data_IF_835132238243
#
_entry.id   IF_835132238243
#
_cell.length_a   1.000
_cell.length_b   1.000
_cell.length_c   1.000
_cell.angle_alpha   90.00
_cell.angle_beta   90.00
_cell.angle_gamma   90.00
#
_symmetry.space_group_name_H-M   'P 1'
#
loop_
_entity.id
_entity.type
_entity.pdbx_description
1 polymer ?
#
# COMPACT_ATOMS: atom_id res chain seq x y z
N UNK A 1 6.32 -8.78 22.64
CA UNK A 1 7.40 -8.21 22.29
C UNK A 1 8.19 -8.76 22.00
N UNK A 2 8.95 -9.01 20.55
CA UNK A 2 9.47 -10.07 19.97
C UNK A 2 10.66 -9.11 18.90
N UNK A 3 11.14 -8.56 19.48
CA UNK A 3 12.01 -8.44 18.98
C UNK A 3 13.61 -9.06 19.42
N UNK A 4 13.38 -10.44 18.75
CA UNK A 4 14.33 -11.16 19.13
C UNK A 4 15.48 -10.99 17.97
N UNK A 5 16.49 -10.33 18.00
CA UNK A 5 17.54 -10.48 17.48
C UNK A 5 17.60 -11.70 17.17
N UNK A 6 17.35 -12.34 15.32
CA UNK A 6 17.79 -13.42 15.13
C UNK A 6 19.02 -13.25 14.26
N UNK A 7 20.40 -13.86 14.33
CA UNK A 7 20.95 -14.08 13.36
C UNK A 7 20.75 -15.34 12.83
N UNK A 8 19.62 -15.11 12.63
CA UNK A 8 19.07 -15.74 11.30
C UNK A 8 19.58 -14.91 9.71
N UNK A 9 20.71 -15.52 9.54
CA UNK A 9 21.50 -15.20 8.28
C UNK A 9 20.34 -14.74 6.74
N UNK A 10 19.86 -13.79 7.43
CA UNK A 10 19.02 -13.37 5.98
C UNK A 10 19.63 -12.46 4.98
N UNK A 11 19.47 -13.21 3.56
CA UNK A 11 19.83 -12.97 2.65
C UNK A 11 20.99 -12.13 2.18
N UNK A 12 21.15 -13.08 0.66
CA UNK A 12 22.34 -12.84 -0.45
C UNK A 12 23.92 -13.19 0.24
N UNK A 13 24.07 -14.18 0.28
CA UNK A 13 25.74 -14.95 -0.53
C UNK A 13 25.69 -15.66 -1.56
N UNK A 14 24.45 -15.42 -2.94
CA UNK A 14 24.50 -16.06 -3.57
C UNK A 14 25.79 -15.43 -5.09
N UNK A 15 26.18 -13.97 -4.54
CA UNK A 15 26.74 -13.08 -5.60
C UNK A 15 27.54 -12.86 -4.93
N UNK A 16 28.57 -13.51 -4.37
CA UNK A 16 29.73 -12.38 -4.20
C UNK A 16 30.76 -12.64 -5.44
N UNK A 17 32.04 -12.39 -5.15
CA UNK A 17 33.06 -11.88 -5.81
C UNK A 17 33.74 -13.46 -5.82
N UNK A 18 33.81 -14.26 -5.04
CA UNK A 18 34.27 -15.45 -4.79
C UNK A 18 33.46 -16.81 -5.20
N UNK A 19 31.98 -15.92 -5.17
CA UNK A 19 31.45 -17.61 -6.17
C UNK A 19 30.99 -17.33 -7.75
N UNK A 20 31.88 -15.75 -7.96
CA UNK A 20 31.83 -15.63 -9.53
C UNK A 20 33.06 -16.25 -9.89
N UNK A 21 34.10 -16.85 -9.01
CA UNK A 21 35.84 -16.97 -9.11
C UNK A 21 35.22 -18.64 -9.11
N UNK A 22 34.75 -19.12 -8.14
CA UNK A 22 34.20 -20.19 -8.61
C UNK A 22 33.57 -21.68 -9.51
N UNK A 23 32.09 -20.17 -10.25
CA UNK A 23 32.15 -20.46 -11.47
C UNK A 23 32.71 -20.22 -12.74
N UNK A 24 33.83 -19.17 -12.70
CA UNK A 24 34.94 -19.85 -13.76
C UNK A 24 35.39 -21.02 -13.68
N UNK A 25 35.95 -21.18 -12.50
CA UNK A 25 36.54 -22.55 -11.83
C UNK A 25 35.66 -23.95 -12.34
N UNK A 26 34.63 -23.99 -12.75
CA UNK A 26 33.55 -24.50 -12.43
C UNK A 26 33.35 -25.78 -11.48
N UNK A 27 33.75 -24.84 -10.26
CA UNK A 27 33.97 -26.01 -9.12
C UNK A 27 32.53 -25.57 -8.27
N UNK A 28 31.43 -25.03 -8.89
CA UNK A 28 30.31 -24.69 -8.52
C UNK A 28 28.96 -25.81 -9.65
N UNK A 29 28.26 -26.13 -8.56
CA UNK A 29 27.01 -27.12 -9.78
C UNK A 29 25.95 -26.03 -9.73
N UNK A 30 26.62 -25.71 -10.98
CA UNK A 30 24.86 -24.72 -10.58
C UNK A 30 23.56 -25.16 -11.01
N UNK A 31 22.52 -24.64 -10.06
CA UNK A 31 21.26 -25.38 -9.99
C UNK A 31 20.74 -25.10 -11.62
N UNK A 32 19.42 -25.41 -12.38
CA UNK A 32 18.46 -25.00 -13.43
C UNK A 32 18.50 -23.38 -13.77
N UNK A 33 18.54 -22.82 -14.62
CA UNK A 33 18.40 -21.63 -15.11
C UNK A 33 16.75 -21.18 -13.95
N UNK A 34 15.96 -22.12 -14.33
CA UNK A 34 14.77 -21.61 -13.29
C UNK A 34 14.54 -21.54 -12.03
N UNK A 35 15.59 -21.95 -11.29
CA UNK A 35 15.94 -21.65 -9.92
C UNK A 35 17.12 -20.97 -9.61
N UNK A 36 18.09 -20.30 -10.96
CA UNK A 36 18.37 -18.72 -10.81
C UNK A 36 17.40 -17.39 -10.90
N UNK A 37 16.57 -17.32 -11.20
CA UNK A 37 15.77 -16.36 -11.99
C UNK A 37 14.37 -16.25 -11.39
N UNK A 38 14.25 -17.31 -10.00
CA UNK A 38 13.07 -17.37 -9.06
C UNK A 38 13.62 -15.68 -8.20
N UNK A 39 11.81 -15.25 -8.20
CA UNK A 39 11.87 -13.75 -7.45
C UNK A 39 11.92 -13.94 -6.27
N UNK A 40 12.56 -13.41 -5.37
CA UNK A 40 13.04 -13.70 -3.69
C UNK A 40 12.01 -14.20 -3.12
N UNK A 41 11.57 -15.12 -2.19
CA UNK A 41 11.32 -15.84 -1.31
C UNK A 41 10.88 -15.46 -0.34
N UNK A 42 10.38 -14.76 0.95
CA UNK A 42 10.48 -14.52 2.43
C UNK A 42 10.75 -15.78 2.92
N UNK A 43 11.75 -15.25 4.03
CA UNK A 43 12.47 -16.53 4.82
C UNK A 43 11.08 -17.36 5.59
N UNK A 44 9.57 -16.33 6.42
CA UNK A 44 8.87 -17.01 6.93
C UNK A 44 7.86 -18.16 5.73
N UNK A 45 8.15 -17.82 5.28
CA UNK A 45 6.97 -18.45 3.72
C UNK A 45 5.55 -17.49 3.77
N UNK A 46 4.60 -18.05 3.00
CA UNK A 46 3.55 -17.74 3.06
C UNK A 46 2.97 -17.86 4.23
N UNK A 47 2.87 -17.64 5.91
CA UNK A 47 2.87 -17.08 7.08
C UNK A 47 2.53 -15.81 7.21
N UNK A 48 3.30 -14.60 6.42
CA UNK A 48 3.24 -13.59 6.74
C UNK A 48 2.08 -12.63 5.35
N UNK A 49 1.87 -13.69 4.58
CA UNK A 49 0.99 -13.45 3.22
C UNK A 49 -0.34 -13.69 3.87
N UNK A 50 -0.80 -14.27 4.63
CA UNK A 50 -1.99 -14.28 5.45
C UNK A 50 -2.44 -13.65 6.38
N UNK A 51 -3.36 -12.75 6.49
CA UNK A 51 -4.07 -11.59 7.48
C UNK A 51 -4.18 -12.54 8.53
N UNK A 52 -4.37 -12.72 9.42
CA UNK A 52 -4.71 -12.87 10.38
C UNK A 52 -5.64 -12.25 11.54
N UNK A 53 -7.00 -11.68 11.67
CA UNK A 53 -7.39 -11.00 12.88
C UNK A 53 -8.56 -11.62 13.46
N UNK A 54 -8.87 -11.99 15.12
CA UNK A 54 -9.76 -12.13 15.92
C UNK A 54 -10.51 -11.19 15.61
N UNK A 55 -10.26 -9.41 16.01
CA UNK A 55 -10.82 -8.52 16.34
C UNK A 55 -11.01 -7.59 15.08
N UNK A 56 -11.60 -6.67 14.77
CA UNK A 56 -11.68 -6.29 13.36
C UNK A 56 -10.99 -4.62 14.13
N UNK A 57 -10.13 -3.74 12.80
CA UNK A 57 -8.99 -3.12 13.09
C UNK A 57 -9.88 -1.64 12.97
N UNK A 58 -10.23 -1.11 14.09
CA UNK A 58 -11.22 0.35 14.24
C UNK A 58 -10.25 0.71 15.37
N UNK A 59 -10.10 1.91 15.58
CA UNK A 59 -9.35 3.14 16.10
C UNK A 59 -10.15 4.37 16.10
N UNK A 60 -10.12 5.37 17.11
CA UNK A 60 -10.84 6.29 17.14
C UNK A 60 -11.23 7.35 15.89
N UNK A 61 -9.67 7.24 14.61
CA UNK A 61 -10.07 8.31 13.95
C UNK A 61 -10.63 7.38 12.38
N UNK A 62 -11.29 6.10 12.53
CA UNK A 62 -11.55 5.45 11.63
C UNK A 62 -12.63 6.03 10.43
N UNK A 63 -13.75 6.38 11.66
CA UNK A 63 -15.40 7.18 10.81
C UNK A 63 -14.75 8.24 10.37
N UNK A 64 -13.87 9.07 10.99
CA UNK A 64 -13.43 10.49 10.31
C UNK A 64 -12.58 9.95 8.78
N UNK A 65 -11.61 8.98 8.85
CA UNK A 65 -10.67 8.96 7.93
C UNK A 65 -11.70 8.01 7.04
N UNK A 66 -12.24 7.61 7.21
CA UNK A 66 -13.59 6.94 6.14
C UNK A 66 -14.28 8.17 5.36
N UNK A 67 -14.26 8.77 6.21
CA UNK A 67 -15.84 9.73 5.91
C UNK A 67 -14.24 10.50 4.48
N UNK A 68 -13.21 11.08 4.96
CA UNK A 68 -12.25 11.47 4.32
C UNK A 68 -11.78 11.30 2.85
N UNK A 69 -11.88 10.17 3.44
CA UNK A 69 -11.74 9.18 1.78
C UNK A 69 -13.10 9.07 1.19
N UNK A 70 -14.01 9.26 1.74
CA UNK A 70 -14.83 9.45 0.62
C UNK A 70 -15.46 10.27 -0.10
N UNK A 71 -14.68 11.63 0.78
CA UNK A 71 -14.93 13.17 0.80
C UNK A 71 -13.89 13.26 -1.04
N UNK A 72 -12.80 12.62 -1.16
CA UNK A 72 -11.70 12.84 -1.42
C UNK A 72 -12.34 11.36 -3.02
N UNK A 73 -12.79 10.98 -2.93
CA UNK A 73 -13.16 9.82 -4.11
C UNK A 73 -14.90 10.82 -4.87
N UNK A 74 -15.57 11.03 -4.14
CA UNK A 74 -16.65 11.32 -4.50
C UNK A 74 -16.33 13.50 -4.12
N UNK A 75 -15.78 13.76 -4.74
CA UNK A 75 -15.26 15.49 -4.44
C UNK A 75 -16.06 16.23 -5.18
N UNK A 76 -16.53 15.59 -6.17
CA UNK A 76 -17.07 16.88 -7.58
C UNK A 76 -18.90 17.10 -6.94
N UNK A 77 -19.38 15.77 -6.19
CA UNK A 77 -20.38 16.04 -5.36
C UNK A 77 -20.43 16.59 -4.13
N UNK A 78 -19.20 16.18 -3.02
CA UNK A 78 -19.32 16.81 -1.85
C UNK A 78 -18.77 18.01 -1.63
N UNK A 79 -17.84 18.53 -2.65
CA UNK A 79 -17.59 19.42 -2.44
C UNK A 79 -18.45 21.20 -2.39
N UNK A 80 -19.58 20.31 -2.89
CA UNK A 80 -21.00 21.24 -2.92
C UNK A 80 -21.66 21.43 -1.89
N UNK A 81 -21.03 20.71 -0.72
CA UNK A 81 -21.98 20.50 0.36
C UNK A 81 -21.27 20.91 1.43
N UNK A 82 -20.00 22.08 1.57
CA UNK A 82 -19.11 22.06 2.34
C UNK A 82 -19.42 21.67 3.67
N UNK A 83 -18.19 20.58 3.66
CA UNK A 83 -17.49 19.71 4.94
C UNK A 83 -16.42 20.13 6.00
N UNK A 84 -16.29 19.62 6.65
CA UNK A 84 -15.67 20.62 8.09
C UNK A 84 -14.40 19.89 7.52
N UNK A 85 -14.09 18.33 7.05
CA UNK A 85 -13.02 17.72 6.54
C UNK A 85 -12.25 18.27 5.22
N UNK A 86 -13.10 19.19 4.47
CA UNK A 86 -12.63 19.53 2.72
C UNK A 86 -11.05 20.40 3.28
N UNK A 87 -11.00 20.95 4.46
CA UNK A 87 -9.70 22.00 4.71
C UNK A 87 -8.60 20.99 4.70
N UNK A 88 -8.82 19.70 4.87
CA UNK A 88 -7.43 18.70 5.55
C UNK A 88 -7.46 18.71 3.86
N UNK A 89 -7.90 18.67 2.76
CA UNK A 89 -7.60 18.02 1.43
C UNK A 89 -6.90 19.24 0.85
N UNK A 90 -7.67 20.90 1.06
CA UNK A 90 -7.27 21.58 0.60
C UNK A 90 -6.03 22.08 1.32
N UNK A 91 -4.91 22.00 2.62
CA UNK A 91 -4.01 22.07 3.04
C UNK A 91 -2.92 21.14 2.68
N UNK A 92 -3.57 19.83 2.31
CA UNK A 92 -2.74 18.93 1.40
C UNK A 92 -2.13 18.38 0.18
N UNK A 93 -3.50 19.37 -0.66
CA UNK A 93 -3.13 19.44 -2.00
C UNK A 93 -3.25 20.70 -2.51
N UNK A 94 -2.49 20.29 -3.87
CA UNK A 94 -2.34 21.75 -4.83
C UNK A 94 -3.60 21.90 -5.78
N UNK A 95 -4.17 23.22 -5.72
CA UNK A 95 -5.35 23.55 -6.97
C UNK A 95 -5.29 22.77 -7.95
N UNK A 96 -4.30 22.56 -8.58
CA UNK A 96 -4.30 21.74 -9.90
C UNK A 96 -4.70 20.06 -9.35
N UNK A 97 -4.44 19.61 -8.23
CA UNK A 97 -4.95 18.22 -7.96
C UNK A 97 -6.25 18.24 -7.60
N UNK A 98 -6.80 19.05 -7.07
CA UNK A 98 -7.83 19.30 -6.58
C UNK A 98 -9.08 19.57 -8.29
N UNK A 99 -8.57 19.86 -9.10
CA UNK A 99 -9.54 19.96 -9.97
C UNK A 99 -9.16 18.58 -11.10
N UNK A 100 -8.03 18.38 -10.88
CA UNK A 100 -8.31 16.12 -11.29
C UNK A 100 -8.82 15.66 -10.11
N UNK A 101 -9.08 15.84 -8.81
CA UNK A 101 -9.60 14.75 -8.02
C UNK A 101 -11.99 15.12 -8.83
N UNK A 102 -11.54 16.33 -9.16
CA UNK A 102 -13.16 16.75 -9.65
C UNK A 102 -13.32 15.99 -10.66
N UNK A 103 -12.32 15.94 -11.51
CA UNK A 103 -12.66 15.85 -12.74
C UNK A 103 -12.95 14.05 -12.69
N UNK A 104 -12.00 13.80 -12.10
CA UNK A 104 -12.08 11.60 -11.71
C UNK A 104 -13.10 11.44 -10.85
N UNK A 105 -13.81 12.22 -10.11
CA UNK A 105 -14.98 11.75 -9.32
C UNK A 105 -16.07 12.56 -10.34
N UNK A 106 -16.18 12.94 -11.81
CA UNK A 106 -17.19 13.34 -12.07
C UNK A 106 -17.54 12.65 -13.49
N UNK A 107 -15.99 11.79 -13.75
CA UNK A 107 -16.27 10.72 -14.84
C UNK A 107 -16.37 9.31 -14.40
N UNK A 108 -15.99 9.06 -13.13
CA UNK A 108 -16.18 7.35 -12.61
C UNK A 108 -16.69 7.46 -11.50
N UNK A 109 -17.21 7.31 -11.03
CA UNK A 109 -18.68 6.52 -10.08
C UNK A 109 -17.74 5.22 -9.00
N UNK A 110 -16.31 5.88 -8.44
CA UNK A 110 -16.22 4.85 -7.60
C UNK A 110 -16.36 5.44 -6.09
N UNK A 111 -16.01 4.07 -5.58
CA UNK A 111 -16.63 4.09 -4.07
C UNK A 111 -15.60 3.46 -2.81
N UNK A 112 -15.07 4.08 -2.28
CA UNK A 112 -13.83 3.77 -1.08
C UNK A 112 -14.36 3.59 -0.01
N UNK A 113 -13.75 1.83 0.58
CA UNK A 113 -14.37 1.50 1.83
C UNK A 113 -12.68 1.29 2.55
N UNK A 114 -12.93 1.78 3.44
CA UNK A 114 -11.99 1.64 4.56
C UNK A 114 -11.83 0.58 5.28
N UNK A 115 -11.13 -0.55 5.44
CA UNK A 115 -10.50 -1.75 5.51
C UNK A 115 -10.49 -1.93 7.18
N UNK A 116 -11.37 -2.41 7.79
CA UNK A 116 -11.26 -2.80 9.31
C UNK A 116 -10.20 -3.74 9.58
N UNK A 117 -8.69 -3.74 8.68
CA UNK A 117 -7.87 -4.88 8.73
C UNK A 117 -6.36 -3.92 8.97
N UNK A 118 -5.80 -4.87 9.69
CA UNK A 118 -4.42 -4.15 10.45
C UNK A 118 -3.53 -4.73 9.19
N UNK A 119 -2.98 -3.16 8.61
CA UNK A 119 -1.24 -3.82 7.91
C UNK A 119 -0.45 -3.54 8.18
N UNK A 120 1.27 -4.13 8.04
CA UNK A 120 1.97 -3.46 8.78
C UNK A 120 2.92 -2.90 7.58
N UNK A 121 3.53 -1.63 7.89
CA UNK A 121 4.58 -1.27 7.26
C UNK A 121 6.21 -1.32 8.36
N UNK A 122 6.91 -1.28 7.46
CA UNK A 122 7.88 -1.24 8.23
C UNK A 122 8.81 0.33 8.00
N UNK A 123 8.81 1.72 8.59
CA UNK A 123 9.13 2.64 7.99
C UNK A 123 10.40 3.22 8.86
N UNK A 124 11.51 2.75 8.33
CA UNK A 124 12.87 3.08 9.63
C UNK A 124 12.81 1.57 10.74
N UNK A 125 13.07 2.04 11.71
CA UNK A 125 13.32 1.38 12.80
C UNK A 125 11.86 1.32 13.62
N UNK A 126 10.66 1.86 13.09
CA UNK A 126 9.52 1.26 14.13
C UNK A 126 8.24 0.82 12.84
N UNK A 127 7.50 -0.42 13.80
CA UNK A 127 6.44 -0.84 13.33
C UNK A 127 5.50 0.20 13.34
N UNK A 128 4.70 0.28 12.10
CA UNK A 128 3.92 1.33 12.02
C UNK A 128 2.31 0.53 11.50
N UNK A 129 1.27 0.65 12.11
CA UNK A 129 0.28 -0.14 11.81
C UNK A 129 -0.47 1.10 10.89
N UNK A 130 -1.26 0.96 10.31
CA UNK A 130 -2.21 1.39 9.27
C UNK A 130 -3.74 0.86 8.36
N UNK A 131 -4.41 1.83 8.45
CA UNK A 131 -5.79 0.87 7.35
C UNK A 131 -5.19 0.94 6.29
N UNK A 132 -5.96 -0.10 5.20
CA UNK A 132 -5.84 0.10 4.18
C UNK A 132 -7.60 0.65 3.28
N UNK A 133 -7.51 0.98 1.92
CA UNK A 133 -8.50 1.38 1.51
C UNK A 133 -8.68 0.49 0.16
N UNK A 134 -9.80 0.29 0.27
CA UNK A 134 -10.23 -0.59 -1.27
C UNK A 134 -11.12 0.81 -2.12
N UNK A 135 -10.96 0.42 -3.24
CA UNK A 135 -11.53 1.39 -4.16
C UNK A 135 -12.22 0.28 -5.32
N UNK A 136 -13.53 0.93 -5.31
CA UNK A 136 -14.35 -0.19 -6.15
C UNK A 136 -14.98 0.30 -7.15
N UNK A 137 -15.66 0.07 -8.34
CA UNK A 137 -16.17 0.57 -9.35
C UNK A 137 -17.51 -0.44 -9.78
N UNK A 138 -18.34 -0.26 -10.63
CA UNK A 138 -19.49 -0.80 -11.48
C UNK A 138 -18.74 -1.42 -12.45
N UNK A 139 -17.46 -0.28 -12.86
CA UNK A 139 -16.76 -0.76 -14.62
C UNK A 139 -16.23 -2.20 -14.50
N UNK A 140 -16.26 -2.59 -15.67
CA UNK A 140 -15.87 -4.06 -16.06
C UNK A 140 -14.20 -3.90 -16.36
N UNK A 141 -13.79 -2.42 -16.35
CA UNK A 141 -12.10 -2.40 -16.32
C UNK A 141 -11.88 -1.49 -15.69
N UNK A 142 -10.87 -1.25 -14.70
CA UNK A 142 -10.20 -0.72 -13.65
C UNK A 142 -9.51 0.39 -14.69
N UNK A 143 -10.03 1.72 -14.65
CA UNK A 143 -8.82 2.56 -14.95
C UNK A 143 -7.69 3.32 -14.26
N UNK A 144 -6.39 2.12 -14.45
CA UNK A 144 -4.93 2.29 -13.40
C UNK A 144 -4.83 3.21 -13.13
N UNK A 145 -4.65 4.47 -14.07
CA UNK A 145 -4.63 5.74 -13.91
C UNK A 145 -4.64 6.62 -13.32
N UNK A 146 -6.58 6.32 -12.95
CA UNK A 146 -7.19 7.34 -12.37
C UNK A 146 -6.77 6.78 -10.55
N UNK A 147 -7.09 5.23 -10.68
CA UNK A 147 -6.79 4.53 -9.47
C UNK A 147 -5.36 5.00 -8.91
N UNK A 148 -4.15 4.74 -9.95
CA UNK A 148 -2.80 5.49 -8.99
C UNK A 148 -2.74 7.16 -8.77
N UNK A 149 -3.89 7.44 -8.91
CA UNK A 149 -3.99 8.74 -8.87
C UNK A 149 -5.02 9.04 -7.29
N UNK A 150 -5.45 8.48 -7.45
CA UNK A 150 -6.65 8.14 -6.36
C UNK A 150 -5.45 7.56 -5.10
N UNK A 151 -4.55 6.63 -5.47
CA UNK A 151 -4.30 5.99 -4.57
C UNK A 151 -3.13 7.09 -3.81
N UNK A 152 -2.23 8.04 -4.67
CA UNK A 152 -1.04 9.27 -4.28
C UNK A 152 -1.51 9.73 -3.56
N UNK A 153 -2.84 10.40 -3.98
CA UNK A 153 -3.30 11.38 -3.42
C UNK A 153 -4.35 10.91 -2.05
N UNK A 154 -4.56 10.18 -1.89
CA UNK A 154 -5.12 9.21 -0.73
C UNK A 154 -4.47 9.33 0.42
N UNK A 155 -3.05 8.40 -0.05
CA UNK A 155 -2.12 8.42 1.17
C UNK A 155 -1.61 9.99 1.57
N UNK A 156 -0.96 10.45 1.01
CA UNK A 156 -0.83 11.83 1.33
C UNK A 156 -1.47 12.88 2.34
N UNK A 157 -3.02 12.41 1.85
CA UNK A 157 -3.91 13.27 2.66
C UNK A 157 -4.24 12.43 4.18
N UNK A 158 -4.10 11.08 4.02
CA UNK A 158 -4.79 10.06 4.87
C UNK A 158 -3.04 9.30 5.38
N UNK A 159 -2.27 10.29 6.44
CA UNK A 159 -1.03 9.22 6.53
C UNK A 159 -1.13 8.34 6.85
N UNK A 160 -2.32 8.02 7.86
CA UNK A 160 -2.77 6.69 8.63
C UNK A 160 -3.06 5.71 7.54
N UNK A 161 -3.44 5.66 6.35
CA UNK A 161 -3.26 5.25 5.35
C UNK A 161 -2.13 4.50 4.48
N UNK A 162 -1.89 3.68 4.32
CA UNK A 162 -0.57 3.08 3.62
C UNK A 162 -0.98 1.93 2.22
N UNK A 163 -2.00 1.38 2.55
CA UNK A 163 -2.31 0.74 0.78
C UNK A 163 -3.27 0.84 0.14
N UNK A 164 -3.78 0.85 -0.65
CA UNK A 164 -5.31 1.65 -1.42
C UNK A 164 -4.90 0.51 -2.65
N UNK A 165 -6.13 0.05 -2.46
CA UNK A 165 -6.81 -1.50 -3.48
C UNK A 165 -7.43 -1.45 -4.30
#
# INVERSE_FOLDING_TARGET
MASSRSDATKTLHNDSEMVHQLRIYGLVVEPLNELLERHPFTGPGLSIQIFYAEELFMEADFVETQMLICLMVDYANMAAKEHSLLNRIEIATSEEERLVLEELSRRNQYVATLLSIRIVRVKGDCRTFSYCVELSSDQTQPNWNDLATYARLIQRVCHNVNCVY
#
